data_IF_195073163921
#
_entry.id   IF_195073163921
#
_cell.length_a   1.000
_cell.length_b   1.000
_cell.length_c   1.000
_cell.angle_alpha   90.00
_cell.angle_beta   90.00
_cell.angle_gamma   90.00
#
_symmetry.space_group_name_H-M   'P 1'
#
loop_
_entity.id
_entity.type
_entity.pdbx_description
1 polymer ?
#
# COMPACT_ATOMS: atom_id res chain seq x y z
N UNK A 1 9.32 -4.07 7.20
CA UNK A 1 9.89 -5.19 8.28
C UNK A 1 11.20 -5.70 7.71
N UNK A 2 12.08 -6.75 8.58
CA UNK A 2 13.33 -7.17 8.00
C UNK A 2 13.10 -8.73 7.92
N UNK A 3 13.32 -9.31 6.34
CA UNK A 3 12.88 -10.64 5.91
C UNK A 3 13.95 -11.19 5.85
N UNK A 4 13.84 -12.24 6.26
CA UNK A 4 14.23 -13.34 5.67
C UNK A 4 14.00 -15.29 5.56
N UNK A 5 14.39 -14.92 4.11
CA UNK A 5 14.14 -15.77 3.09
C UNK A 5 14.66 -17.26 3.59
N UNK A 6 13.97 -18.38 3.64
CA UNK A 6 14.52 -20.27 3.33
C UNK A 6 15.64 -19.94 2.19
N UNK A 7 16.63 -20.46 2.97
CA UNK A 7 17.72 -20.74 2.26
C UNK A 7 17.75 -22.34 1.01
N UNK A 8 16.22 -23.04 1.49
CA UNK A 8 15.70 -23.81 0.61
C UNK A 8 15.68 -23.68 -0.56
N UNK A 9 15.79 -23.76 -2.48
CA UNK A 9 15.58 -22.76 -3.11
C UNK A 9 14.54 -24.12 -3.73
N UNK A 10 14.09 -25.40 -3.21
CA UNK A 10 13.07 -26.04 -3.83
C UNK A 10 11.61 -26.29 -2.40
N UNK A 11 11.73 -25.24 -1.96
CA UNK A 11 10.62 -24.43 -0.55
C UNK A 11 9.93 -23.60 -1.40
N UNK A 12 8.53 -23.55 -1.59
CA UNK A 12 7.65 -22.77 -2.09
C UNK A 12 7.68 -21.23 -1.44
N UNK A 13 7.84 -20.65 -2.24
CA UNK A 13 8.34 -18.76 -2.27
C UNK A 13 7.42 -18.43 -1.75
N UNK A 14 6.99 -17.16 -0.65
CA UNK A 14 6.08 -16.14 0.02
C UNK A 14 5.25 -15.72 -1.83
N UNK A 15 4.50 -15.30 -1.98
CA UNK A 15 3.96 -14.55 -3.13
C UNK A 15 4.72 -12.82 -2.72
N UNK A 16 5.49 -12.65 -4.13
CA UNK A 16 6.06 -11.47 -4.14
C UNK A 16 5.01 -9.98 -3.15
N UNK A 17 3.64 -10.03 -4.44
CA UNK A 17 2.63 -8.87 -3.52
C UNK A 17 2.67 -8.96 -1.93
N UNK A 18 2.31 -10.35 -1.34
CA UNK A 18 2.03 -10.32 0.07
C UNK A 18 3.19 -10.03 1.19
N UNK A 19 4.18 -10.03 0.54
CA UNK A 19 5.61 -9.69 0.86
C UNK A 19 5.72 -8.37 0.91
N UNK A 20 5.76 -8.00 0.02
CA UNK A 20 5.65 -6.21 -0.45
C UNK A 20 4.70 -5.63 0.35
N UNK A 21 3.44 -5.84 0.29
CA UNK A 21 2.35 -5.22 0.90
C UNK A 21 2.21 -5.42 2.89
N UNK A 22 3.70 -7.03 3.73
CA UNK A 22 3.84 -6.59 4.86
C UNK A 22 5.09 -5.85 4.99
N UNK A 23 5.89 -5.64 4.13
CA UNK A 23 6.74 -4.59 4.01
C UNK A 23 6.35 -3.10 4.33
N UNK A 24 5.05 -2.97 3.73
CA UNK A 24 4.24 -1.24 3.52
C UNK A 24 3.38 -1.57 5.26
N UNK A 25 3.23 -2.56 5.94
CA UNK A 25 2.39 -2.54 6.87
C UNK A 25 3.01 -2.71 8.05
N UNK A 26 4.64 -3.22 7.98
CA UNK A 26 5.07 -3.66 9.75
C UNK A 26 6.54 -3.00 9.34
N UNK A 27 7.26 -2.53 9.83
CA UNK A 27 8.72 -1.52 10.52
C UNK A 27 9.38 -2.62 10.66
N UNK A 28 10.55 -2.13 10.53
CA UNK A 28 11.83 -2.85 10.65
C UNK A 28 12.25 -3.23 11.89
N UNK A 29 11.48 -3.24 12.53
CA UNK A 29 11.38 -3.69 14.15
C UNK A 29 10.56 -5.36 14.03
N UNK A 30 9.93 -5.35 12.99
CA UNK A 30 9.38 -6.65 12.76
C UNK A 30 10.22 -8.02 12.09
N UNK A 31 10.84 -8.78 12.62
CA UNK A 31 11.46 -9.88 11.74
C UNK A 31 10.64 -11.06 11.51
N UNK A 32 10.52 -11.31 10.05
CA UNK A 32 9.79 -12.14 9.43
C UNK A 32 10.85 -13.13 8.91
N UNK A 33 10.68 -14.72 9.25
CA UNK A 33 10.99 -15.95 8.57
C UNK A 33 10.59 -16.33 7.99
N UNK A 34 10.10 -16.77 6.89
CA UNK A 34 9.83 -17.08 5.37
C UNK A 34 10.02 -18.54 4.99
N UNK A 35 9.00 -19.84 4.93
CA UNK A 35 9.15 -21.06 4.17
C UNK A 35 10.43 -21.73 5.25
N UNK A 36 10.61 -21.29 6.38
CA UNK A 36 11.56 -21.99 7.58
C UNK A 36 11.41 -23.58 7.43
N UNK A 37 12.30 -24.34 7.56
CA UNK A 37 12.30 -25.80 8.27
C UNK A 37 12.87 -25.92 9.44
N UNK A 38 12.04 -26.44 10.81
CA UNK A 38 12.50 -26.93 12.05
C UNK A 38 12.53 -27.99 12.53
N UNK A 39 13.95 -28.67 12.70
CA UNK A 39 14.12 -29.60 13.16
C UNK A 39 14.42 -29.45 15.10
N UNK A 40 13.43 -30.77 15.41
CA UNK A 40 13.44 -30.16 16.57
C UNK A 40 13.42 -31.75 17.42
N UNK A 41 14.61 -32.38 18.29
CA UNK A 41 14.62 -33.49 18.87
C UNK A 41 13.38 -34.37 18.78
N UNK A 42 13.04 -35.35 18.68
CA UNK A 42 11.92 -36.34 19.16
C UNK A 42 11.04 -35.90 18.67
N UNK A 43 10.48 -34.65 17.41
CA UNK A 43 9.35 -34.67 17.02
C UNK A 43 9.49 -34.54 15.38
N UNK A 44 8.29 -34.56 14.55
CA UNK A 44 8.60 -34.52 13.22
C UNK A 44 8.72 -33.26 12.71
N UNK A 45 9.71 -33.28 11.61
CA UNK A 45 10.58 -31.96 10.85
C UNK A 45 9.15 -30.59 10.98
N UNK A 46 9.19 -29.62 11.38
CA UNK A 46 8.13 -28.65 10.90
C UNK A 46 8.25 -27.73 9.68
N UNK A 47 8.00 -27.79 8.53
CA UNK A 47 7.83 -26.68 7.96
C UNK A 47 6.73 -25.20 8.07
N UNK A 48 7.65 -24.10 8.25
CA UNK A 48 6.56 -22.96 8.92
C UNK A 48 6.75 -22.02 7.56
N UNK A 49 5.37 -22.05 7.37
CA UNK A 49 5.48 -20.58 6.23
C UNK A 49 6.24 -19.14 6.65
N UNK A 50 5.72 -18.45 7.94
CA UNK A 50 6.01 -17.53 8.20
C UNK A 50 6.10 -17.52 10.13
N UNK A 51 7.36 -17.57 10.70
CA UNK A 51 7.28 -16.80 12.20
C UNK A 51 7.91 -15.41 11.66
N UNK A 52 7.33 -14.82 12.38
CA UNK A 52 7.23 -13.08 12.92
C UNK A 52 7.84 -12.92 14.20
N UNK A 53 9.01 -12.52 14.50
CA UNK A 53 9.31 -11.78 15.83
C UNK A 53 9.32 -9.72 15.64
N UNK A 54 8.75 -9.52 16.69
CA UNK A 54 8.89 -8.14 17.06
C UNK A 54 9.59 -7.65 18.25
N UNK A 55 10.49 -7.32 17.52
CA UNK A 55 12.04 -7.04 18.35
C UNK A 55 11.36 -5.89 19.75
N UNK A 56 10.72 -5.01 19.16
CA UNK A 56 9.76 -3.67 19.89
C UNK A 56 8.95 -4.77 21.34
N UNK A 57 8.29 -5.87 21.13
CA UNK A 57 7.40 -6.46 22.25
C UNK A 57 7.87 -7.63 22.35
N UNK A 58 8.99 -8.17 21.87
CA UNK A 58 9.35 -9.03 22.14
C UNK A 58 8.78 -10.90 21.82
N UNK A 59 7.74 -10.60 20.93
CA UNK A 59 6.57 -11.72 20.84
C UNK A 59 7.03 -12.25 19.76
N UNK A 60 6.80 -13.82 19.75
CA UNK A 60 6.57 -14.59 18.68
C UNK A 60 5.36 -14.83 18.05
N UNK A 61 4.96 -14.56 16.76
CA UNK A 61 3.40 -15.28 16.00
C UNK A 61 3.88 -16.12 14.80
N UNK A 62 3.23 -17.35 14.98
CA UNK A 62 3.61 -18.56 13.98
C UNK A 62 2.35 -18.23 12.99
N UNK A 63 2.50 -18.12 11.45
CA UNK A 63 1.28 -17.92 11.16
C UNK A 63 1.14 -18.91 9.79
N UNK A 64 0.43 -20.09 9.63
CA UNK A 64 0.34 -20.54 8.34
C UNK A 64 -0.44 -20.16 7.46
N UNK A 65 -0.08 -20.28 5.83
CA UNK A 65 -0.81 -19.72 4.78
C UNK A 65 -1.45 -20.48 4.17
N UNK A 66 -2.41 -20.25 3.81
CA UNK A 66 -3.64 -21.26 3.13
C UNK A 66 -3.85 -20.58 1.90
N UNK A 67 -3.90 -20.68 0.84
CA UNK A 67 -4.39 -20.28 -0.49
C UNK A 67 -5.36 -21.62 -1.55
N UNK A 68 -6.91 -21.35 -0.79
CA UNK A 68 -7.70 -22.28 -1.46
C UNK A 68 -8.44 -21.75 -2.86
N UNK A 69 -8.93 -22.61 -3.37
CA UNK A 69 -9.38 -22.28 -4.89
C UNK A 69 -10.50 -21.73 -4.88
N UNK A 70 -11.30 -21.71 -3.79
CA UNK A 70 -12.20 -20.98 -3.63
C UNK A 70 -12.35 -20.49 -2.05
N UNK A 71 -13.64 -19.72 -1.90
CA UNK A 71 -13.60 -19.22 -0.56
C UNK A 71 -13.76 -20.06 0.88
N UNK A 72 -13.26 -19.68 1.61
CA UNK A 72 -13.72 -20.55 2.91
C UNK A 72 -15.09 -20.02 3.14
N UNK A 73 -16.08 -21.09 3.45
CA UNK A 73 -17.36 -20.78 3.95
C UNK A 73 -17.33 -21.03 5.36
N UNK A 74 -16.62 -22.36 6.13
CA UNK A 74 -16.34 -22.37 7.52
C UNK A 74 -15.16 -22.80 7.67
N UNK A 75 -14.37 -21.94 8.60
CA UNK A 75 -13.59 -22.69 9.35
C UNK A 75 -14.03 -23.18 11.01
N UNK A 76 -13.39 -24.46 11.08
CA UNK A 76 -13.62 -24.84 12.65
C UNK A 76 -11.77 -25.69 13.01
N UNK A 77 -12.23 -25.23 14.27
CA UNK A 77 -11.03 -25.98 15.30
C UNK A 77 -10.48 -27.02 15.33
N UNK A 78 -9.48 -27.26 15.94
CA UNK A 78 -8.51 -28.73 15.73
C UNK A 78 -9.71 -30.13 15.40
N UNK A 79 -9.72 -30.86 15.21
CA UNK A 79 -11.06 -32.39 14.87
C UNK A 79 -11.76 -32.17 13.48
N UNK A 80 -11.80 -31.31 12.85
CA UNK A 80 -12.69 -30.80 12.37
C UNK A 80 -12.17 -30.24 10.56
N UNK A 81 -12.47 -30.26 9.39
CA UNK A 81 -11.95 -29.64 7.81
C UNK A 81 -12.81 -28.56 8.37
N UNK A 82 -12.16 -27.73 7.96
CA UNK A 82 -12.36 -26.45 6.90
C UNK A 82 -13.62 -26.68 5.51
N UNK A 83 -14.26 -26.41 5.69
CA UNK A 83 -15.73 -26.20 4.17
C UNK A 83 -15.63 -24.85 3.47
N UNK A 84 -14.88 -25.26 2.42
CA UNK A 84 -14.86 -24.07 0.99
C UNK A 84 -16.36 -23.97 0.77
N UNK A 85 -16.81 -22.70 0.08
CA UNK A 85 -17.72 -22.24 -1.05
C UNK A 85 -18.63 -23.49 -1.83
N UNK A 86 -17.60 -24.40 -2.54
CA UNK A 86 -17.49 -25.14 -3.59
C UNK A 86 -18.52 -26.57 -3.02
N UNK A 87 -18.29 -26.54 -1.47
CA UNK A 87 -18.80 -27.93 -0.51
C UNK A 87 -17.87 -28.84 -0.19
N UNK A 88 -16.40 -28.51 -0.12
CA UNK A 88 -15.53 -29.40 -0.25
C UNK A 88 -15.23 -28.82 0.90
N UNK A 89 -14.46 -30.31 1.43
CA UNK A 89 -13.74 -30.43 2.40
C UNK A 89 -12.06 -30.49 2.66
N UNK A 90 -11.44 -29.60 3.27
CA UNK A 90 -10.37 -29.36 3.28
C UNK A 90 -9.52 -29.81 4.44
N UNK A 91 -7.76 -29.91 4.65
CA UNK A 91 -7.41 -30.06 5.66
C UNK A 91 -7.23 -29.23 6.26
N UNK A 92 -7.74 -28.94 7.97
CA UNK A 92 -7.79 -27.80 8.56
C UNK A 92 -6.28 -27.30 9.14
N UNK A 93 -6.04 -26.06 8.79
CA UNK A 93 -4.81 -25.54 8.86
C UNK A 93 -4.09 -25.21 10.64
N UNK A 94 -5.34 -25.20 11.39
CA UNK A 94 -4.98 -24.75 12.44
C UNK A 94 -4.49 -25.75 13.37
N UNK A 95 -4.77 -27.19 13.08
CA UNK A 95 -3.95 -28.50 13.25
C UNK A 95 -2.28 -28.52 12.74
N UNK A 96 -2.14 -28.05 11.79
CA UNK A 96 -0.88 -27.91 11.21
C UNK A 96 0.26 -26.82 12.15
N UNK A 97 -0.52 -25.53 12.30
CA UNK A 97 0.06 -24.61 12.98
C UNK A 97 0.21 -25.30 14.49
N UNK A 98 -0.44 -26.12 15.03
CA UNK A 98 -0.36 -26.90 16.31
C UNK A 98 0.65 -27.62 16.02
N UNK A 99 0.72 -28.55 15.33
CA UNK A 99 2.04 -29.13 14.78
C UNK A 99 3.53 -28.66 15.10
N UNK A 100 3.50 -27.50 14.20
CA UNK A 100 4.73 -26.39 14.12
C UNK A 100 4.64 -25.78 15.19
N UNK A 101 4.22 -25.57 16.09
CA UNK A 101 4.01 -24.68 17.10
C UNK A 101 4.55 -25.38 18.44
N UNK A 102 4.59 -26.52 18.46
CA UNK A 102 5.43 -27.80 19.21
C UNK A 102 6.96 -27.88 18.63
N UNK A 103 6.94 -27.94 17.61
CA UNK A 103 8.53 -28.30 17.61
C UNK A 103 9.36 -26.54 17.42
N UNK A 104 8.91 -25.67 16.96
CA UNK A 104 9.41 -24.23 17.07
C UNK A 104 9.40 -23.89 18.54
N UNK A 105 8.67 -24.20 19.82
CA UNK A 105 8.58 -23.95 20.97
C UNK A 105 9.69 -24.67 21.87
N UNK A 106 9.70 -26.03 21.13
CA UNK A 106 10.84 -26.63 21.79
C UNK A 106 12.20 -26.51 21.54
N UNK A 107 12.26 -25.77 19.71
CA UNK A 107 14.33 -25.16 19.32
C UNK A 107 14.17 -23.87 20.17
N UNK A 108 13.24 -23.20 20.25
CA UNK A 108 13.22 -21.84 20.84
C UNK A 108 13.72 -22.06 22.39
N UNK A 109 13.02 -22.80 23.13
CA UNK A 109 13.52 -22.77 24.86
C UNK A 109 15.31 -23.50 24.45
N UNK A 110 15.12 -24.66 23.85
CA UNK A 110 16.44 -24.90 24.15
C UNK A 110 17.84 -24.09 22.97
N UNK A 111 17.71 -23.78 22.52
CA UNK A 111 18.82 -23.16 21.88
C UNK A 111 18.82 -21.34 21.37
N UNK A 112 17.64 -21.16 22.03
CA UNK A 112 17.99 -19.75 21.89
C UNK A 112 17.14 -18.69 23.37
N UNK A 113 16.47 -19.33 24.42
CA UNK A 113 15.71 -18.96 25.66
C UNK A 113 16.94 -18.46 26.66
N UNK A 114 17.85 -19.72 26.56
CA UNK A 114 19.32 -20.03 27.97
C UNK A 114 19.91 -18.74 27.11
N UNK A 115 20.36 -18.12 25.84
CA UNK A 115 21.24 -17.33 25.78
C UNK A 115 20.82 -15.92 25.59
N UNK A 116 20.02 -15.81 24.54
CA UNK A 116 18.97 -14.14 24.67
C UNK A 116 18.40 -14.13 25.84
N UNK A 117 17.29 -15.06 26.46
CA UNK A 117 16.51 -14.47 26.93
C UNK A 117 16.28 -15.16 28.76
N UNK A 118 17.64 -14.90 29.15
CA UNK A 118 18.09 -15.91 30.24
C UNK A 118 16.96 -15.70 31.78
N UNK A 119 16.30 -14.24 31.66
CA UNK A 119 15.79 -13.75 33.34
C UNK A 119 14.50 -14.45 32.40
N UNK A 120 13.64 -14.49 31.31
CA UNK A 120 12.73 -15.40 31.14
C UNK A 120 12.65 -16.87 31.60
N UNK A 121 11.38 -17.23 32.16
CA UNK A 121 11.19 -18.78 32.24
C UNK A 121 10.62 -18.90 31.25
N UNK A 122 11.47 -20.39 30.60
CA UNK A 122 11.66 -20.79 29.18
C UNK A 122 10.00 -21.49 29.30
N UNK A 123 9.37 -22.21 30.30
CA UNK A 123 8.20 -22.32 30.19
C UNK A 123 7.17 -21.20 29.27
N UNK A 124 6.97 -20.01 30.27
CA UNK A 124 6.56 -19.01 29.59
C UNK A 124 6.20 -18.64 28.51
N UNK A 125 7.52 -19.00 27.68
CA UNK A 125 7.73 -19.17 26.36
C UNK A 125 5.92 -19.24 25.37
N UNK A 126 5.53 -17.62 24.92
CA UNK A 126 4.29 -17.85 24.33
C UNK A 126 4.57 -17.62 22.98
N UNK A 127 4.41 -18.23 22.42
CA UNK A 127 4.44 -18.36 20.56
C UNK A 127 2.82 -18.31 20.12
N UNK A 128 2.30 -17.31 19.66
CA UNK A 128 0.99 -17.14 19.08
C UNK A 128 1.05 -17.94 17.66
N UNK A 129 0.07 -18.84 17.77
CA UNK A 129 -0.45 -19.73 16.66
C UNK A 129 -1.17 -18.66 15.91
N UNK A 130 -1.09 -18.85 14.31
CA UNK A 130 -2.37 -17.88 13.48
C UNK A 130 -2.40 -18.64 12.24
N UNK A 131 -3.47 -18.59 11.49
CA UNK A 131 -3.57 -18.36 9.99
C UNK A 131 -3.86 -17.10 9.42
N UNK A 132 -3.47 -17.52 8.19
CA UNK A 132 -3.75 -16.24 6.91
C UNK A 132 -3.96 -16.92 5.71
N UNK A 133 -5.44 -16.93 5.47
CA UNK A 133 -6.18 -17.14 4.32
C UNK A 133 -6.43 -16.27 3.17
N UNK A 134 -6.11 -15.73 2.35
CA UNK A 134 -7.23 -14.66 1.68
C UNK A 134 -8.55 -15.15 1.26
N UNK A 135 -8.84 -16.33 1.15
CA UNK A 135 -10.25 -16.87 0.98
C UNK A 135 -11.28 -16.39 1.90
N UNK A 136 -10.75 -15.61 3.18
CA UNK A 136 -11.34 -16.02 3.81
C UNK A 136 -12.48 -14.57 4.50
N UNK A 137 -13.54 -13.97 4.50
CA UNK A 137 -13.81 -12.70 4.56
C UNK A 137 -15.10 -12.72 5.68
N UNK A 138 -15.99 -11.67 5.40
CA UNK A 138 -17.02 -11.26 6.77
C UNK A 138 -18.38 -12.40 6.73
N UNK A 139 -18.22 -13.15 5.32
CA UNK A 139 -18.98 -14.15 5.25
C UNK A 139 -18.75 -14.98 5.41
N UNK A 140 -17.70 -15.88 6.11
CA UNK A 140 -16.87 -16.66 6.56
C UNK A 140 -17.25 -17.08 7.79
N UNK A 141 -18.18 -18.23 8.02
CA UNK A 141 -18.18 -18.27 9.48
C UNK A 141 -16.87 -19.40 10.40
N UNK A 142 -16.51 -18.07 11.26
CA UNK A 142 -15.88 -19.14 12.43
C UNK A 142 -16.75 -19.53 13.50
N UNK A 143 -16.29 -21.01 13.66
CA UNK A 143 -16.13 -21.52 15.46
C UNK A 143 -15.07 -20.86 15.97
N UNK A 144 -15.80 -21.03 17.32
CA UNK A 144 -14.73 -19.76 18.55
C UNK A 144 -13.44 -21.08 18.35
N UNK A 145 -12.77 -20.96 17.81
CA UNK A 145 -11.21 -21.49 18.17
C UNK A 145 -11.14 -21.49 19.40
N UNK A 146 -10.37 -22.24 20.03
CA UNK A 146 -9.79 -22.66 21.37
C UNK A 146 -8.27 -21.67 21.32
N UNK A 147 -7.49 -22.13 20.59
CA UNK A 147 -6.46 -21.24 20.73
C UNK A 147 -6.17 -20.68 19.22
N UNK A 148 -5.34 -19.73 19.09
CA UNK A 148 -4.93 -18.85 17.86
C UNK A 148 -6.31 -17.99 16.81
N UNK A 149 -5.30 -17.07 15.99
CA UNK A 149 -6.29 -16.41 15.50
C UNK A 149 -6.38 -16.61 14.07
N UNK A 150 -7.78 -16.49 12.98
CA UNK A 150 -7.40 -16.71 11.77
C UNK A 150 -7.78 -15.30 11.03
N UNK A 151 -7.34 -15.38 9.87
CA UNK A 151 -7.08 -13.69 9.23
C UNK A 151 -7.31 -13.97 7.91
N UNK A 152 -8.22 -13.18 7.37
CA UNK A 152 -8.83 -12.78 5.41
C UNK A 152 -7.80 -12.33 5.23
N UNK A 153 -7.16 -11.20 5.88
CA UNK A 153 -6.35 -9.79 5.51
C UNK A 153 -5.30 -9.86 5.85
N UNK A 154 -4.31 -9.31 5.17
CA UNK A 154 -2.78 -9.10 5.43
C UNK A 154 -2.84 -7.50 6.87
N UNK A 155 -3.41 -6.97 6.68
CA UNK A 155 -3.88 -6.32 7.68
C UNK A 155 -4.08 -6.71 8.70
N UNK A 156 -5.07 -7.24 8.88
CA UNK A 156 -5.83 -8.14 10.05
C UNK A 156 -4.18 -8.78 11.06
N UNK A 157 -3.49 -9.87 9.73
CA UNK A 157 -2.12 -10.34 10.66
C UNK A 157 -1.57 -9.68 10.57
N UNK A 158 -0.84 -8.29 10.25
CA UNK A 158 -0.07 -7.20 10.87
C UNK A 158 -0.59 -6.38 12.08
N UNK A 159 -1.55 -6.14 12.01
CA UNK A 159 -2.17 -5.50 13.10
C UNK A 159 -2.27 -6.16 14.41
N UNK A 160 -2.17 -7.70 14.33
CA UNK A 160 -1.87 -8.73 15.54
C UNK A 160 -0.84 -8.59 15.87
N UNK A 161 0.52 -8.81 14.78
CA UNK A 161 2.05 -9.17 14.92
C UNK A 161 2.35 -7.74 15.66
N UNK A 162 1.78 -6.51 15.22
CA UNK A 162 1.86 -4.68 15.67
C UNK A 162 1.37 -4.87 17.48
N UNK A 163 0.28 -4.95 17.76
CA UNK A 163 -0.35 -5.24 18.88
C UNK A 163 -0.24 -6.24 19.77
N UNK A 164 0.23 -7.51 19.36
CA UNK A 164 0.31 -9.08 20.55
C UNK A 164 0.87 -8.57 21.75
N UNK A 165 0.44 -8.36 22.61
CA UNK A 165 1.07 -8.81 24.30
C UNK A 165 1.42 -9.51 25.32
N UNK A 166 2.40 -9.42 25.75
CA UNK A 166 2.82 -11.05 26.75
C UNK A 166 3.10 -10.09 27.63
N UNK A 167 2.77 -11.21 28.73
CA UNK A 167 3.16 -11.37 30.26
C UNK A 167 4.54 -11.21 29.93
N UNK A 168 5.25 -12.02 29.92
CA UNK A 168 6.93 -12.31 29.74
C UNK A 168 7.44 -11.76 28.32
N UNK A 169 8.37 -10.90 27.99
CA UNK A 169 8.37 -9.92 26.50
C UNK A 169 9.71 -10.74 26.55
N UNK A 170 10.14 -11.42 25.22
CA UNK A 170 11.61 -12.01 24.83
C UNK A 170 12.28 -10.36 24.15
N UNK A 171 12.73 -9.32 24.78
CA UNK A 171 13.33 -8.63 24.36
C UNK A 171 14.85 -8.68 24.41
N UNK A 172 15.89 -8.27 23.45
CA UNK A 172 17.26 -8.18 23.49
C UNK A 172 17.54 -6.77 23.45
N UNK A 173 19.15 -6.44 24.09
CA UNK A 173 19.11 -5.42 24.25
C UNK A 173 21.00 -5.39 23.47
N UNK A 174 21.00 -4.21 22.24
CA UNK A 174 22.38 -3.92 21.78
C UNK A 174 22.46 -4.58 20.12
N UNK A 175 22.92 -3.83 19.81
CA UNK A 175 22.87 -4.43 18.38
C UNK A 175 23.82 -5.67 17.91
N UNK A 176 24.52 -5.70 18.20
CA UNK A 176 25.73 -7.34 18.12
C UNK A 176 24.75 -8.20 18.73
N UNK A 177 24.03 -8.33 20.17
CA UNK A 177 23.42 -9.05 20.79
C UNK A 177 21.86 -9.88 19.55
N UNK A 178 21.08 -8.27 19.24
CA UNK A 178 20.12 -8.94 18.09
C UNK A 178 21.03 -9.13 17.07
N UNK A 179 21.68 -8.65 16.59
CA UNK A 179 22.22 -9.85 14.99
C UNK A 179 22.46 -10.90 15.75
N UNK A 180 22.69 -11.31 16.82
CA UNK A 180 23.64 -12.25 16.77
C UNK A 180 22.25 -13.76 17.04
N UNK A 181 21.41 -12.59 17.82
CA UNK A 181 19.65 -13.67 17.86
C UNK A 181 19.35 -13.69 16.73
N UNK A 182 19.27 -12.95 15.66
CA UNK A 182 19.12 -13.31 14.38
C UNK A 182 19.64 -13.59 13.45
N UNK A 183 20.91 -14.25 13.48
CA UNK A 183 21.85 -15.23 13.32
C UNK A 183 21.44 -16.27 13.48
N UNK A 184 21.20 -16.41 15.01
CA UNK A 184 20.45 -17.88 15.65
C UNK A 184 19.38 -18.12 14.55
N UNK A 185 18.44 -17.43 15.30
CA UNK A 185 17.20 -17.67 14.52
C UNK A 185 17.20 -17.92 12.73
N UNK A 186 17.80 -17.15 11.99
CA UNK A 186 18.25 -17.78 10.76
C UNK A 186 18.49 -19.38 10.76
N UNK A 187 19.99 -19.92 10.85
CA UNK A 187 20.32 -20.88 11.42
C UNK A 187 18.77 -21.72 11.57
N UNK A 188 18.17 -21.93 12.83
CA UNK A 188 17.98 -22.77 13.14
C UNK A 188 16.43 -22.94 12.48
N UNK A 189 15.83 -21.88 11.28
CA UNK A 189 14.75 -21.72 10.67
C UNK A 189 15.10 -21.88 9.18
N UNK A 190 16.69 -22.34 8.79
CA UNK A 190 17.03 -22.54 7.12
C UNK A 190 16.92 -21.29 6.63
N UNK A 191 16.84 -19.80 7.01
CA UNK A 191 16.91 -18.93 6.70
C UNK A 191 18.24 -18.20 5.97
N UNK A 192 18.37 -17.29 5.05
CA UNK A 192 19.14 -16.56 4.84
C UNK A 192 19.00 -15.26 5.62
N UNK A 193 19.97 -14.43 5.78
CA UNK A 193 20.61 -12.93 6.21
C UNK A 193 21.09 -12.33 4.71
N UNK A 194 20.12 -11.31 4.42
CA UNK A 194 20.86 -10.41 3.50
C UNK A 194 21.76 -9.18 4.16
N UNK A 195 22.38 -8.70 3.22
CA UNK A 195 23.85 -7.95 3.84
C UNK A 195 22.67 -6.51 4.33
N UNK A 196 21.58 -6.16 3.67
CA UNK A 196 20.90 -5.33 4.00
C UNK A 196 20.24 -5.35 5.52
N UNK A 197 19.71 -6.63 5.29
CA UNK A 197 19.14 -6.84 6.86
C UNK A 197 20.38 -6.68 7.98
N UNK A 198 21.77 -7.46 8.01
CA UNK A 198 22.37 -6.76 8.89
C UNK A 198 23.17 -5.75 9.10
N UNK A 199 23.23 -4.91 8.30
CA UNK A 199 23.21 -3.62 8.38
C UNK A 199 21.95 -2.74 9.00
N UNK A 200 20.99 -3.18 8.91
CA UNK A 200 19.79 -2.67 9.76
C UNK A 200 19.85 -2.86 11.17
N UNK A 201 20.43 -4.00 11.47
CA UNK A 201 20.66 -4.67 12.76
C UNK A 201 21.69 -4.40 13.56
N UNK A 202 22.88 -3.96 13.24
CA UNK A 202 24.16 -3.78 13.20
C UNK A 202 24.49 -2.63 12.31
N UNK A 203 24.25 -1.17 12.68
CA UNK A 203 24.01 -0.27 11.91
C UNK A 203 25.82 0.13 12.09
N UNK A 204 26.66 0.44 11.14
CA UNK A 204 28.40 0.78 11.13
C UNK A 204 28.21 2.07 12.09
N UNK A 205 29.29 2.36 13.26
CA UNK A 205 29.32 3.43 13.75
C UNK A 205 29.38 4.64 12.94
N UNK A 206 28.54 6.02 13.20
CA UNK A 206 28.31 7.01 12.32
C UNK A 206 29.48 7.66 12.15
N UNK A 207 30.15 7.28 11.29
CA UNK A 207 31.47 7.78 10.47
C UNK A 207 31.20 9.43 10.52
N UNK A 208 31.80 10.51 11.52
CA UNK A 208 31.31 11.44 11.38
C UNK A 208 31.75 12.24 10.86
N UNK A 209 31.66 13.01 9.72
CA UNK A 209 32.77 13.84 8.93
C UNK A 209 33.68 14.50 9.29
N UNK A 210 35.49 14.14 8.99
CA UNK A 210 36.16 15.27 9.66
C UNK A 210 35.53 16.94 9.75
N UNK A 211 35.59 17.43 11.20
CA UNK A 211 35.00 18.78 11.80
C UNK A 211 35.63 19.76 10.37
N UNK A 212 37.23 19.45 9.79
CA UNK A 212 37.41 20.34 9.07
C UNK A 212 36.72 20.06 7.29
N UNK A 213 36.48 18.87 7.23
CA UNK A 213 36.13 18.79 5.73
C UNK A 213 34.33 19.54 5.73
N UNK A 214 32.98 19.21 7.26
CA UNK A 214 31.95 19.88 7.35
C UNK A 214 31.93 21.34 7.11
N UNK A 215 33.04 21.93 7.93
CA UNK A 215 33.13 23.48 8.30
C UNK A 215 33.87 24.04 6.67
N UNK A 216 34.11 23.27 5.82
CA UNK A 216 34.73 23.81 4.35
C UNK A 216 33.20 23.72 3.53
N UNK A 217 32.52 22.68 4.17
CA UNK A 217 31.26 22.02 2.94
C UNK A 217 30.37 23.34 3.47
N UNK A 218 30.16 23.83 5.17
CA UNK A 218 29.36 24.24 5.59
C UNK A 218 29.69 25.87 5.06
N UNK A 219 30.62 26.39 4.62
CA UNK A 219 31.35 27.87 4.14
C UNK A 219 31.30 27.86 2.75
N UNK A 220 30.93 27.00 2.15
CA UNK A 220 30.60 26.70 0.40
C UNK A 220 29.21 27.17 0.21
N UNK A 221 28.45 26.55 1.30
CA UNK A 221 26.95 26.24 0.84
C UNK A 221 26.67 27.39 1.11
N UNK A 222 27.65 28.62 2.35
CA UNK A 222 27.91 29.75 2.94
C UNK A 222 27.77 30.93 1.68
N UNK A 223 28.43 30.39 1.00
CA UNK A 223 29.24 31.60 -0.03
C UNK A 223 28.38 31.44 -1.16
N UNK A 224 27.86 30.05 -1.47
CA UNK A 224 26.29 29.85 -2.64
C UNK A 224 25.40 30.72 -2.19
N UNK A 225 24.97 30.80 -0.69
CA UNK A 225 23.85 31.78 -0.56
C UNK A 225 24.14 32.79 -0.41
N UNK A 226 25.47 33.73 -0.43
CA UNK A 226 25.40 34.82 -0.59
C UNK A 226 25.55 35.05 -1.99
N UNK A 227 25.69 34.12 -3.12
CA UNK A 227 25.95 34.88 -4.90
C UNK A 227 24.44 34.22 -4.96
N UNK A 228 23.41 33.75 -4.49
CA UNK A 228 22.22 33.55 -4.50
C UNK A 228 21.61 34.93 -4.15
N UNK A 229 21.58 35.05 -2.61
CA UNK A 229 21.22 36.77 -2.27
C UNK A 229 21.89 37.75 -3.09
N UNK A 230 23.08 38.32 -3.76
CA UNK A 230 23.66 39.05 -4.83
C UNK A 230 22.63 38.85 -5.57
N UNK A 231 22.79 38.07 -6.55
CA UNK A 231 21.88 37.89 -7.91
C UNK A 231 20.34 38.46 -7.43
N UNK A 232 19.68 38.60 -6.12
CA UNK A 232 18.56 38.85 -6.06
C UNK A 232 18.60 40.21 -6.10
N UNK A 233 19.60 40.97 -4.93
CA UNK A 233 19.87 42.09 -4.83
C UNK A 233 20.10 42.96 -6.21
N UNK A 234 20.89 42.63 -7.46
CA UNK A 234 21.16 43.03 -8.78
C UNK A 234 19.54 42.32 -9.50
N UNK A 235 18.61 42.09 -9.63
CA UNK A 235 17.38 41.62 -10.08
C UNK A 235 16.90 43.08 -10.11
N UNK A 236 16.82 43.18 -11.47
CA UNK A 236 16.01 45.00 -12.09
C UNK A 236 14.80 44.75 -11.72
N UNK A 237 14.16 45.63 -11.45
CA UNK A 237 12.43 45.91 -11.25
C UNK A 237 11.53 45.02 -12.48
N UNK A 238 10.67 44.03 -11.83
CA UNK A 238 10.28 43.34 -13.09
C UNK A 238 9.05 44.83 -13.43
N UNK A 239 8.81 45.07 -14.92
CA UNK A 239 7.99 45.60 -15.40
C UNK A 239 6.67 45.10 -15.46
N UNK A 240 5.81 46.06 -14.75
CA UNK A 240 4.34 45.43 -15.05
C UNK A 240 3.97 45.48 -16.37
N UNK A 241 3.95 44.14 -17.19
CA UNK A 241 3.14 44.84 -18.67
C UNK A 241 1.63 45.74 -18.52
N UNK A 242 1.65 46.32 -19.15
CA UNK A 242 0.31 47.37 -19.33
C UNK A 242 -1.08 46.37 -19.78
N UNK A 243 -2.19 46.95 -19.60
CA UNK A 243 -3.36 46.42 -20.02
C UNK A 243 -3.61 46.78 -21.31
N UNK A 244 -4.24 45.67 -21.96
CA UNK A 244 -4.59 46.10 -23.07
C UNK A 244 -5.74 47.22 -23.59
N UNK A 245 -5.28 48.02 -24.96
CA UNK A 245 -6.90 49.09 -25.08
C UNK A 245 -8.13 48.85 -25.29
N UNK A 246 -9.19 49.74 -25.12
CA UNK A 246 -10.10 49.62 -25.17
C UNK A 246 -10.16 49.37 -27.07
N UNK A 247 -11.66 48.94 -27.56
CA UNK A 247 -11.79 48.87 -28.99
C UNK A 247 -13.09 50.39 -29.02
N UNK A 248 -12.58 50.64 -30.02
CA UNK A 248 -13.40 51.83 -30.73
C UNK A 248 -14.86 51.81 -31.04
N UNK A 249 -16.07 52.86 -30.91
CA UNK A 249 -16.91 52.39 -31.21
C UNK A 249 -17.87 52.36 -32.70
N UNK A 250 -18.56 51.89 -33.00
CA UNK A 250 -19.47 52.19 -34.32
C UNK A 250 -21.07 51.36 -33.69
N UNK A 251 -21.52 53.09 -33.62
CA UNK A 251 -23.36 53.06 -33.93
C UNK A 251 -24.54 52.29 -34.52
N UNK A 252 -25.09 51.22 -33.46
CA UNK A 252 -26.82 51.22 -33.90
C UNK A 252 -27.65 50.38 -35.17
N UNK A 253 -28.25 49.52 -34.32
CA UNK A 253 -29.75 49.68 -34.72
C UNK A 253 -30.38 48.79 -34.05
N UNK A 254 -31.35 48.92 -32.97
CA UNK A 254 -32.91 48.93 -32.74
C UNK A 254 -33.45 47.31 -32.88
N UNK A 255 -34.64 46.63 -31.91
CA UNK A 255 -34.95 47.36 -30.93
C UNK A 255 -36.11 46.33 -30.43
N UNK A 256 -36.50 45.84 -29.25
CA UNK A 256 -37.92 44.89 -29.30
C UNK A 256 -38.35 43.93 -29.40
N UNK A 257 -39.65 43.56 -28.41
CA UNK A 257 -38.83 42.02 -27.72
C UNK A 257 -40.27 41.15 -27.77
N UNK A 258 -40.33 40.16 -26.92
CA UNK A 258 -41.36 38.87 -26.27
C UNK A 258 -42.78 38.92 -27.02
N UNK A 259 -44.20 37.95 -26.33
CA UNK A 259 -43.10 37.24 -25.41
C UNK A 259 -44.52 35.45 -26.23
N UNK A 260 -44.62 34.75 -24.60
CA UNK A 260 -45.45 33.78 -24.88
C UNK A 260 -46.09 32.75 -24.86
N UNK A 261 -45.71 32.10 -23.93
CA UNK A 261 -46.71 30.97 -23.31
C UNK A 261 -47.51 29.78 -24.21
N UNK A 262 -47.60 28.30 -23.08
CA UNK A 262 -48.75 27.28 -23.10
C UNK A 262 -48.25 26.40 -24.35
N UNK A 263 -48.80 24.64 -23.95
CA UNK A 263 -49.22 23.86 -22.74
C UNK A 263 -49.30 22.78 -23.54
N UNK A 264 -49.37 21.81 -22.72
CA UNK A 264 -50.60 20.78 -22.79
C UNK A 264 -49.90 19.29 -23.52
N UNK A 265 -49.60 18.38 -23.11
CA UNK A 265 -50.68 17.06 -23.65
C UNK A 265 -49.82 15.69 -24.43
N UNK A 266 -50.05 14.19 -23.87
CA UNK A 266 -50.19 13.30 -23.79
C UNK A 266 -49.72 12.29 -24.49
N UNK A 267 -50.42 10.78 -23.82
CA UNK A 267 -50.29 9.71 -24.49
C UNK A 267 -48.70 9.11 -24.42
N UNK A 268 -49.15 7.75 -23.62
CA UNK A 268 -48.50 6.43 -23.72
C UNK A 268 -49.05 5.68 -25.10
N UNK A 269 -48.59 4.17 -25.36
CA UNK A 269 -47.98 3.01 -24.76
C UNK A 269 -47.74 2.48 -25.14
N UNK A 270 -46.75 0.99 -24.30
CA UNK A 270 -45.51 0.10 -25.18
C UNK A 270 -46.09 -1.22 -26.06
N UNK A 271 -45.59 -1.93 -26.49
CA UNK A 271 -44.88 -3.12 -25.33
C UNK A 271 -43.77 -3.89 -26.21
N UNK A 272 -42.86 -5.22 -25.72
CA UNK A 272 -42.76 -6.36 -25.57
C UNK A 272 -41.07 -6.61 -26.90
N UNK A 273 -40.53 -7.59 -25.74
CA UNK A 273 -39.45 -8.51 -25.99
C UNK A 273 -38.49 -9.19 -27.08
N UNK A 274 -37.56 -9.74 -26.40
CA UNK A 274 -36.67 -10.83 -27.33
C UNK A 274 -35.19 -10.98 -26.77
N UNK A 275 -35.22 -12.25 -26.86
CA UNK A 275 -34.04 -13.27 -26.19
C UNK A 275 -33.21 -13.69 -27.24
N UNK A 276 -31.87 -14.32 -26.45
CA UNK A 276 -30.49 -15.38 -26.92
C UNK A 276 -29.35 -14.80 -27.04
N UNK A 277 -28.26 -14.67 -25.93
CA UNK A 277 -26.83 -14.70 -26.33
C UNK A 277 -26.01 -15.36 -26.47
N UNK A 278 -25.22 -14.84 -27.80
CA UNK A 278 -24.83 -15.70 -28.16
C UNK A 278 -22.97 -16.55 -27.65
N UNK A 279 -22.76 -17.91 -27.89
CA UNK A 279 -21.60 -18.12 -27.27
C UNK A 279 -20.03 -17.98 -28.18
N UNK A 280 -19.49 -17.44 -27.20
CA UNK A 280 -17.43 -17.85 -27.31
C UNK A 280 -16.92 -17.15 -28.43
N UNK A 281 -15.57 -16.36 -28.45
CA UNK A 281 -14.99 -17.53 -27.71
C UNK A 281 -13.81 -15.94 -27.12
N UNK A 282 -12.82 -16.81 -26.28
CA UNK A 282 -11.74 -16.46 -25.20
C UNK A 282 -10.50 -15.89 -26.14
N UNK A 283 -10.17 -14.76 -25.79
CA UNK A 283 -8.82 -14.33 -26.22
C UNK A 283 -8.55 -12.98 -24.92
N UNK A 284 -7.37 -13.20 -24.26
CA UNK A 284 -6.59 -12.61 -23.10
C UNK A 284 -6.33 -11.13 -23.37
N UNK A 285 -6.32 -10.39 -21.77
CA UNK A 285 -5.36 -9.24 -22.09
C UNK A 285 -5.42 -9.15 -20.36
N UNK A 286 -4.23 -9.73 -19.87
CA UNK A 286 -3.39 -9.42 -18.33
C UNK A 286 -2.90 -8.19 -18.61
N UNK A 287 -2.45 -7.78 -19.66
CA UNK A 287 -1.84 -6.72 -19.99
C UNK A 287 -2.14 -5.00 -19.61
N UNK A 288 -3.47 -4.96 -19.08
CA UNK A 288 -4.54 -3.86 -19.22
C UNK A 288 -4.24 -3.04 -17.72
N UNK A 289 -4.00 -3.90 -16.63
CA UNK A 289 -3.31 -3.13 -15.61
C UNK A 289 -2.11 -2.60 -15.00
N UNK A 290 -1.22 -3.15 -15.92
CA UNK A 290 -0.09 -2.56 -15.84
C UNK A 290 0.76 -1.09 -16.37
N UNK A 291 -0.74 -1.09 -16.88
CA UNK A 291 -0.06 0.24 -18.15
C UNK A 291 -1.78 1.73 -17.17
N UNK A 292 -2.33 1.35 -16.41
CA UNK A 292 -3.15 2.54 -15.48
C UNK A 292 -2.59 3.73 -15.03
N UNK A 293 -1.68 2.24 -14.06
CA UNK A 293 -0.54 3.00 -12.87
C UNK A 293 0.75 3.97 -13.26
N UNK A 294 0.91 2.97 -14.75
CA UNK A 294 1.87 3.47 -15.46
C UNK A 294 2.10 4.97 -16.12
N UNK A 295 0.86 4.48 -16.57
CA UNK A 295 0.18 6.43 -16.69
C UNK A 295 0.55 7.26 -16.33
N UNK A 296 -0.51 7.14 -14.99
CA UNK A 296 -0.75 8.21 -14.03
C UNK A 296 1.08 8.90 -13.48
N UNK A 297 1.50 7.65 -13.38
CA UNK A 297 3.08 7.93 -13.12
C UNK A 297 3.62 8.77 -13.74
N UNK A 298 3.61 8.28 -15.03
CA UNK A 298 4.38 8.82 -16.17
C UNK A 298 4.05 10.47 -16.51
N UNK A 299 2.43 10.70 -16.13
CA UNK A 299 2.38 12.16 -16.44
C UNK A 299 3.08 12.87 -14.83
N UNK A 300 2.98 12.68 -13.67
CA UNK A 300 3.47 12.75 -12.70
C UNK A 300 4.90 13.23 -12.81
N UNK A 301 5.99 11.95 -13.29
CA UNK A 301 7.00 12.46 -13.42
C UNK A 301 7.52 13.35 -14.62
N UNK A 302 7.20 13.61 -15.62
CA UNK A 302 7.09 14.58 -16.64
C UNK A 302 6.88 16.02 -15.98
N UNK A 303 5.85 15.85 -15.34
CA UNK A 303 4.79 17.67 -15.19
C UNK A 303 5.43 17.62 -13.82
N UNK A 304 5.88 16.90 -12.83
CA UNK A 304 6.06 17.71 -11.87
C UNK A 304 7.58 17.49 -11.35
N UNK A 305 8.53 18.26 -11.14
CA UNK A 305 9.80 18.30 -10.89
C UNK A 305 10.31 18.38 -9.76
N UNK A 306 11.40 17.48 -9.65
CA UNK A 306 12.14 16.59 -8.70
C UNK A 306 12.36 17.69 -7.45
N UNK A 307 12.40 18.87 -7.54
CA UNK A 307 13.10 19.99 -7.02
C UNK A 307 11.93 21.53 -7.18
N UNK A 308 11.58 21.91 -6.02
CA UNK A 308 10.26 22.93 -6.06
C UNK A 308 9.34 22.58 -6.36
N UNK A 309 8.19 21.40 -6.63
CA UNK A 309 7.43 21.63 -6.52
C UNK A 309 5.71 22.52 -6.17
N UNK A 310 5.53 22.70 -7.25
CA UNK A 310 4.39 24.00 -7.16
C UNK A 310 3.01 23.28 -7.28
N UNK A 311 1.92 24.35 -6.98
CA UNK A 311 0.53 23.79 -6.70
C UNK A 311 0.00 23.53 -8.22
N UNK A 312 0.44 24.10 -8.98
CA UNK A 312 0.38 24.07 -10.65
C UNK A 312 1.02 23.46 -11.59
N UNK A 313 2.45 22.47 -11.04
CA UNK A 313 2.80 21.74 -11.66
C UNK A 313 1.64 20.40 -11.31
N UNK A 314 0.90 20.07 -9.74
CA UNK A 314 0.38 19.18 -9.96
C UNK A 314 -1.01 19.66 -10.44
N UNK A 315 -1.27 20.64 -10.50
CA UNK A 315 -2.79 20.69 -11.57
C UNK A 315 -2.67 20.11 -13.23
N UNK A 316 -1.21 20.75 -13.65
CA UNK A 316 -0.98 20.09 -14.53
C UNK A 316 -1.00 19.16 -15.31
N UNK A 317 -0.68 18.04 -14.24
CA UNK A 317 -0.45 16.63 -13.60
C UNK A 317 -1.25 15.87 -13.85
N UNK A 318 -2.27 16.57 -12.87
CA UNK A 318 -3.67 16.11 -12.69
C UNK A 318 -4.38 16.55 -13.46
N UNK A 319 -4.70 17.49 -14.79
CA UNK A 319 -5.57 17.70 -16.01
C UNK A 319 -5.33 16.61 -16.89
N UNK A 320 -3.59 16.47 -17.25
CA UNK A 320 -3.11 15.33 -18.18
C UNK A 320 -3.37 13.85 -17.77
N UNK A 321 -3.63 13.86 -16.80
CA UNK A 321 -4.00 12.16 -16.65
C UNK A 321 -5.69 12.86 -16.69
N UNK A 322 -6.97 13.36 -16.40
CA UNK A 322 -7.58 13.50 -16.62
C UNK A 322 -8.21 13.40 -18.65
N UNK A 323 -7.10 13.81 -19.12
CA UNK A 323 -7.19 13.69 -20.40
C UNK A 323 -6.68 12.45 -21.17
N UNK A 324 -5.78 11.72 -20.38
CA UNK A 324 -5.06 10.67 -20.87
C UNK A 324 -6.20 9.20 -21.74
N UNK A 325 -5.94 8.80 -22.51
CA UNK A 325 -6.93 8.14 -23.20
C UNK A 325 -6.96 6.70 -22.60
N UNK A 326 -6.16 6.23 -21.48
CA UNK A 326 -6.21 5.27 -21.33
C UNK A 326 -6.89 5.20 -19.67
N UNK A 327 -6.72 6.47 -19.20
CA UNK A 327 -6.63 6.83 -17.62
C UNK A 327 -8.74 7.75 -18.08
N UNK A 328 -9.18 7.79 -19.08
CA UNK A 328 -10.56 8.06 -19.54
C UNK A 328 -11.30 6.88 -19.19
N UNK A 329 -10.71 5.31 -19.48
CA UNK A 329 -11.57 4.55 -19.28
C UNK A 329 -11.19 3.53 -17.99
N UNK A 330 -10.64 4.07 -17.40
CA UNK A 330 -10.15 3.38 -16.19
C UNK A 330 -10.49 4.10 -15.16
N UNK A 331 -10.32 5.66 -15.06
CA UNK A 331 -10.59 6.43 -13.97
C UNK A 331 -9.24 6.91 -13.33
N UNK A 332 -9.02 7.87 -12.70
CA UNK A 332 -7.67 8.39 -12.10
C UNK A 332 -7.95 8.38 -10.74
N UNK A 333 -7.18 7.12 -9.96
CA UNK A 333 -7.50 7.22 -8.51
C UNK A 333 -6.24 8.50 -8.00
N UNK A 334 -7.13 9.21 -7.12
CA UNK A 334 -6.79 10.32 -6.38
C UNK A 334 -5.45 9.62 -5.37
N UNK A 335 -5.75 8.74 -4.35
CA UNK A 335 -5.26 8.72 -3.81
C UNK A 335 -3.57 8.00 -4.20
N UNK A 336 -3.58 7.40 -5.68
CA UNK A 336 -2.14 7.18 -6.47
C UNK A 336 -1.79 8.11 -6.56
N UNK A 337 -2.48 9.04 -7.53
CA UNK A 337 -1.81 10.76 -7.84
C UNK A 337 -1.09 11.08 -6.62
N UNK A 338 -1.57 11.11 -5.33
CA UNK A 338 -0.93 11.22 -4.40
C UNK A 338 0.62 10.82 -3.93
N UNK A 339 0.39 10.14 -4.19
CA UNK A 339 1.31 8.87 -3.84
C UNK A 339 2.41 9.11 -4.78
N UNK A 340 2.41 9.68 -5.92
CA UNK A 340 3.31 9.52 -6.79
C UNK A 340 3.74 11.32 -6.80
N UNK A 341 3.01 12.10 -6.43
CA UNK A 341 3.20 13.46 -6.22
C UNK A 341 4.13 13.22 -4.94
N UNK A 342 4.06 12.74 -4.10
CA UNK A 342 4.62 12.63 -2.93
C UNK A 342 6.38 12.04 -2.95
N UNK A 343 6.35 10.91 -3.99
CA UNK A 343 7.65 10.67 -4.67
C UNK A 343 8.30 11.67 -4.79
N UNK A 344 8.15 13.01 -5.39
CA UNK A 344 8.96 14.26 -5.80
C UNK A 344 8.91 15.17 -4.72
N UNK A 345 7.91 15.65 -3.79
CA UNK A 345 8.34 15.98 -2.70
C UNK A 345 9.95 16.32 -2.11
N UNK A 346 10.89 16.73 -2.04
CA UNK A 346 11.72 16.69 -1.64
C UNK A 346 12.10 17.71 -0.45
N UNK A 347 12.41 17.74 1.00
CA UNK A 347 12.57 18.80 2.00
C UNK A 347 11.49 18.61 3.02
N UNK A 348 11.10 20.07 2.92
CA UNK A 348 10.01 20.28 4.03
C UNK A 348 8.81 20.42 3.57
N UNK A 349 8.63 20.42 2.01
CA UNK A 349 7.22 20.82 1.42
C UNK A 349 6.03 19.06 1.37
N UNK A 350 5.04 19.07 2.12
CA UNK A 350 4.32 18.58 1.99
C UNK A 350 3.44 18.66 1.12
N UNK A 351 2.43 17.46 1.06
CA UNK A 351 1.33 17.42 -0.48
C UNK A 351 0.17 18.58 0.39
N UNK A 352 -0.04 18.72 1.78
CA UNK A 352 -0.98 19.00 2.11
C UNK A 352 -0.91 20.74 1.87
N UNK A 353 0.29 21.00 2.17
CA UNK A 353 0.80 22.54 1.86
C UNK A 353 0.52 23.06 0.10
N UNK A 354 0.46 22.09 -0.84
CA UNK A 354 0.11 22.25 -2.45
C UNK A 354 -1.29 21.78 -2.59
N UNK A 355 -2.18 21.35 -1.64
CA UNK A 355 -3.29 20.93 -1.69
C UNK A 355 -4.20 21.19 -0.75
N UNK A 356 -4.84 22.68 -0.59
CA UNK A 356 -5.35 23.05 0.49
C UNK A 356 -6.75 22.65 0.59
N UNK A 357 -7.10 22.45 1.76
CA UNK A 357 -8.44 21.39 1.53
C UNK A 357 -8.64 19.85 1.49
N UNK A 358 -7.51 19.17 1.18
CA UNK A 358 -7.41 17.76 1.25
C UNK A 358 -7.39 17.59 -0.16
N UNK A 359 -6.05 16.95 -0.42
CA UNK A 359 -6.21 16.56 -2.02
C UNK A 359 -7.45 16.26 -2.82
N UNK A 360 -8.04 15.24 -2.38
CA UNK A 360 -9.46 14.82 -3.13
C UNK A 360 -10.45 16.05 -3.55
N UNK A 361 -10.72 16.91 -2.41
CA UNK A 361 -11.41 18.08 -2.68
C UNK A 361 -10.73 18.93 -3.24
N UNK A 362 -9.27 19.04 -3.49
CA UNK A 362 -8.63 19.82 -4.42
C UNK A 362 -8.54 19.23 -5.69
N UNK A 363 -8.36 18.35 -6.19
CA UNK A 363 -8.79 17.78 -7.23
C UNK A 363 -9.83 17.76 -7.72
N UNK A 364 -10.82 17.93 -7.04
CA UNK A 364 -12.72 18.36 -7.79
C UNK A 364 -12.27 19.74 -7.79
N UNK A 365 -12.07 20.98 -7.06
CA UNK A 365 -12.00 22.06 -7.41
C UNK A 365 -11.14 22.44 -8.88
N UNK A 366 -10.05 21.89 -8.85
CA UNK A 366 -9.68 22.21 -9.80
C UNK A 366 -9.60 21.06 -11.31
N UNK A 367 -10.73 20.20 -11.57
CA UNK A 367 -11.58 20.04 -12.72
C UNK A 367 -12.64 20.56 -12.74
N UNK A 368 -13.29 21.00 -11.78
CA UNK A 368 -14.26 22.41 -11.90
C UNK A 368 -14.06 23.66 -12.64
N UNK A 369 -12.80 23.81 -11.97
CA UNK A 369 -12.34 25.13 -12.38
C UNK A 369 -11.57 24.93 -14.01
N UNK A 370 -11.21 24.13 -14.44
CA UNK A 370 -10.85 23.71 -15.99
C UNK A 370 -12.23 23.12 -16.37
N UNK A 371 -13.10 23.17 -16.47
CA UNK A 371 -14.51 23.35 -16.92
C UNK A 371 -14.62 21.36 -17.18
N UNK A 372 -14.04 20.48 -16.40
CA UNK A 372 -14.30 19.14 -16.68
C UNK A 372 -14.95 18.57 -15.90
N UNK A 373 -16.96 18.13 -15.74
CA UNK A 373 -17.23 17.14 -14.80
C UNK A 373 -16.56 16.12 -14.63
N UNK A 374 -16.32 15.35 -13.36
CA UNK A 374 -15.89 14.68 -12.98
C UNK A 374 -16.74 13.94 -11.85
N UNK A 375 -17.45 12.87 -11.65
CA UNK A 375 -17.78 12.21 -10.77
C UNK A 375 -16.89 10.95 -9.98
N UNK A 376 -17.14 10.77 -8.50
CA UNK A 376 -16.48 9.74 -8.01
C UNK A 376 -17.25 8.21 -8.66
N UNK A 377 -16.34 7.51 -8.60
CA UNK A 377 -16.90 5.59 -8.90
C UNK A 377 -17.37 5.17 -8.08
N UNK A 378 -18.84 4.61 -8.43
CA UNK A 378 -20.17 4.27 -7.13
C UNK A 378 -19.21 3.55 -6.24
N UNK A 379 -17.86 2.07 -6.82
CA UNK A 379 -17.76 1.30 -6.49
C UNK A 379 -16.25 1.33 -5.64
N UNK A 380 -15.84 2.61 -6.52
CA UNK A 380 -14.28 3.08 -5.57
C UNK A 380 -14.30 4.50 -5.62
N UNK A 381 -14.94 5.62 -4.31
CA UNK A 381 -14.91 6.40 -4.12
C UNK A 381 -13.56 7.05 -4.12
N UNK A 382 -12.06 6.71 -4.49
CA UNK A 382 -10.89 6.94 -4.33
C UNK A 382 -10.79 7.12 -6.03
N UNK A 383 -11.57 6.75 -7.06
CA UNK A 383 -11.57 6.68 -8.56
C UNK A 383 -12.59 7.78 -9.32
N UNK A 384 -11.84 8.85 -9.58
CA UNK A 384 -12.65 10.27 -10.53
C UNK A 384 -12.53 9.98 -11.79
N UNK A 385 -13.72 9.98 -12.58
CA UNK A 385 -14.00 9.61 -13.85
C UNK A 385 -14.69 11.26 -14.21
N UNK A 386 -13.89 11.32 -15.66
CA UNK A 386 -14.56 12.45 -16.31
C UNK A 386 -15.66 11.83 -16.72
N UNK A 387 -16.91 12.64 -16.92
CA UNK A 387 -18.48 12.39 -17.33
C UNK A 387 -18.68 12.86 -18.66
N UNK A 388 -18.66 12.69 -19.77
CA UNK A 388 -18.63 13.52 -21.38
C UNK A 388 -20.28 14.67 -20.37
N UNK A 389 -20.26 15.53 -20.37
CA UNK A 389 -20.77 16.66 -20.01
C UNK A 389 -21.99 16.50 -21.22
N UNK A 390 -23.71 16.12 -21.11
CA UNK A 390 -24.66 15.93 -21.93
C UNK A 390 -24.26 16.89 -22.92
N UNK A 391 -23.96 16.33 -24.60
CA UNK A 391 -24.00 17.48 -25.49
C UNK A 391 -25.69 18.20 -25.50
N UNK A 392 -26.09 19.43 -25.32
CA UNK A 392 -27.00 20.30 -25.28
C UNK A 392 -27.74 20.06 -26.70
N UNK A 393 -27.23 19.31 -27.60
CA UNK A 393 -27.68 19.41 -28.97
C UNK A 393 -28.24 18.14 -29.09
N UNK A 394 -28.47 17.09 -28.48
CA UNK A 394 -29.74 16.10 -28.81
C UNK A 394 -30.97 15.69 -27.61
N UNK A 395 -31.58 17.15 -27.66
CA UNK A 395 -33.15 17.10 -27.24
C UNK A 395 -33.21 18.21 -27.93
N UNK A 396 -33.67 18.21 -29.31
CA UNK A 396 -34.76 19.35 -30.15
C UNK A 396 -34.46 18.77 -31.64
N UNK A 397 -35.62 17.76 -31.84
CA UNK A 397 -36.77 18.18 -32.16
C UNK A 397 -36.93 19.48 -32.37
#
# INVERSE_FOLDING_TARGET
>A
MLHFPSKNTAAHRPDPLDVNRLHQLLGHHVWAFSNGRVDAPGLPVAEVDWLFYNSLRGTFVLSEWKRYPANVLQVMDEGKPWTLASGRDVANPVEQVGRQLQAVRRVLRQDVCREFFPSVDQHSLNLYPSVYSPQIDTATRQERLRYGAVHGTLEQLALLVERRAVTAPLLVSGAVARLTLAETLAELFRCSIGSAVRRKLDPPPVVRPDPAVRMAAIHRELAALHLELASLIDAPPVAVPAPPAPPAPIVAATHVPAPLATRLSDAQPQPLAGVATSSSPTVTTKAARASVAGHLKGHVTRLVPASGPTSEHLRDAFLAALQDKQLKRSGVHVGLFGSFVGQHLTGEAKLADLTPGGLSKWCHAQAEAAGICIVRDPIDPSVVRTVSSPNPQKEAV
#
